data_IF_501235756162
#
_entry.id   IF_501235756162
#
_cell.length_a   1.000
_cell.length_b   1.000
_cell.length_c   1.000
_cell.angle_alpha   90.00
_cell.angle_beta   90.00
_cell.angle_gamma   90.00
#
_symmetry.space_group_name_H-M   'P 1'
#
loop_
_entity.id
_entity.type
_entity.pdbx_description
1 polymer ?
#
# COMPACT_ATOMS: atom_id res chain seq x y z
N UNK A 1 34.56 6.64 -6.92
CA UNK A 1 33.69 7.16 -6.47
C UNK A 1 32.29 6.58 -6.79
N UNK A 2 32.06 5.68 -6.16
CA UNK A 2 30.36 5.06 -6.27
C UNK A 2 29.46 4.52 -5.18
N UNK A 3 28.56 5.88 -5.08
CA UNK A 3 27.58 6.68 -4.01
C UNK A 3 27.31 5.27 -3.60
N UNK A 4 27.26 4.54 -3.06
CA UNK A 4 26.59 3.59 -1.86
C UNK A 4 25.22 4.00 -1.34
N UNK A 5 24.90 5.52 -1.75
CA UNK A 5 23.33 5.62 -1.19
C UNK A 5 22.30 6.24 -1.65
N UNK A 6 22.13 6.09 -3.05
CA UNK A 6 21.08 5.60 -4.11
C UNK A 6 19.91 4.75 -3.24
N UNK A 7 19.68 4.87 -2.32
CA UNK A 7 18.43 3.77 -1.64
C UNK A 7 16.93 4.46 -2.46
N UNK A 8 16.99 3.28 -3.18
CA UNK A 8 15.76 2.89 -3.68
C UNK A 8 14.58 3.68 -3.23
N UNK A 9 13.97 5.33 -3.98
CA UNK A 9 13.18 5.39 -2.82
C UNK A 9 11.72 5.34 -3.76
N UNK A 10 11.18 5.18 -3.57
CA UNK A 10 9.69 4.81 -3.98
C UNK A 10 8.67 5.89 -3.65
N UNK A 11 7.95 6.90 -4.22
CA UNK A 11 7.00 7.41 -4.04
C UNK A 11 5.73 7.16 -3.41
N UNK A 12 5.43 8.13 -2.35
CA UNK A 12 3.87 7.58 -1.93
C UNK A 12 3.02 7.81 -3.43
N UNK A 13 1.99 6.66 -3.88
CA UNK A 13 1.38 7.14 -4.50
C UNK A 13 0.01 6.78 -4.74
N UNK A 14 -0.56 7.30 -4.41
CA UNK A 14 -2.48 7.48 -4.03
C UNK A 14 -3.49 8.18 -5.36
N UNK A 15 -4.31 7.38 -5.53
CA UNK A 15 -5.10 7.79 -7.20
C UNK A 15 -6.53 8.35 -5.76
N UNK A 16 -7.08 9.80 -6.27
CA UNK A 16 -8.29 9.77 -5.63
C UNK A 16 -9.36 9.39 -6.81
N UNK A 17 -10.38 9.12 -6.07
CA UNK A 17 -11.79 8.82 -6.81
C UNK A 17 -12.68 10.28 -8.01
N UNK A 18 -12.37 9.36 -9.24
CA UNK A 18 -13.04 10.54 -10.31
C UNK A 18 -11.91 11.88 -10.29
N UNK A 19 -10.31 11.25 -10.38
CA UNK A 19 -9.44 12.24 -10.85
C UNK A 19 -8.98 11.25 -11.80
N UNK A 20 -7.95 11.65 -12.75
CA UNK A 20 -7.30 11.50 -13.83
C UNK A 20 -6.10 11.08 -13.79
N UNK A 21 -4.94 11.75 -13.09
CA UNK A 21 -3.61 10.91 -12.19
C UNK A 21 -3.99 10.50 -10.94
N UNK A 22 -2.86 9.92 -10.41
CA UNK A 22 -2.42 9.67 -8.83
C UNK A 22 -1.64 10.86 -8.30
N UNK A 23 -1.91 10.96 -7.38
CA UNK A 23 -1.30 12.01 -5.91
C UNK A 23 0.21 11.42 -5.77
N UNK A 24 1.30 12.05 -6.00
CA UNK A 24 2.62 11.18 -5.98
C UNK A 24 3.66 12.77 -4.72
N UNK A 25 3.58 11.61 -4.02
CA UNK A 25 4.79 12.19 -2.38
C UNK A 25 3.90 12.82 -1.69
N UNK A 26 2.41 12.31 -1.81
CA UNK A 26 1.72 13.37 -0.99
C UNK A 26 0.42 13.02 -0.25
N UNK A 27 0.00 12.62 0.83
CA UNK A 27 -1.38 11.44 1.30
C UNK A 27 -2.69 13.05 0.91
N UNK A 28 -3.28 11.65 0.55
CA UNK A 28 -4.71 11.95 0.27
C UNK A 28 -5.59 12.73 1.14
N UNK A 29 -6.17 13.73 1.11
CA UNK A 29 -7.30 14.32 2.44
C UNK A 29 -8.82 13.84 2.73
N UNK A 30 -8.96 12.80 3.47
CA UNK A 30 -10.42 11.79 3.08
C UNK A 30 -11.05 12.69 4.06
N UNK A 31 -10.63 13.74 5.04
CA UNK A 31 -11.71 14.83 6.09
C UNK A 31 -12.40 15.23 5.01
N UNK A 32 -11.90 15.53 3.50
CA UNK A 32 -12.56 17.29 3.06
C UNK A 32 -13.75 15.90 1.69
N UNK A 33 -13.49 14.43 1.98
CA UNK A 33 -15.13 13.47 1.40
C UNK A 33 -13.98 12.66 0.31
N UNK A 34 -13.12 12.97 0.14
CA UNK A 34 -11.81 12.73 -1.31
C UNK A 34 -11.52 11.46 -0.76
N UNK A 35 -11.75 10.36 -1.68
CA UNK A 35 -11.45 8.78 -1.46
C UNK A 35 -10.57 8.21 -2.17
N UNK A 36 -9.65 7.73 -2.00
CA UNK A 36 -8.92 6.49 -2.50
C UNK A 36 -9.73 5.81 -4.20
N UNK A 37 -9.02 5.42 -4.91
CA UNK A 37 -9.69 4.53 -5.59
C UNK A 37 -9.21 2.67 -5.18
N UNK A 38 -8.21 2.61 -4.56
CA UNK A 38 -7.95 1.70 -4.01
C UNK A 38 -7.99 1.90 -2.10
N UNK A 39 -8.95 2.04 -1.80
CA UNK A 39 -9.20 1.95 -0.13
C UNK A 39 -8.58 1.23 0.64
N UNK A 40 -7.91 1.13 1.85
CA UNK A 40 -7.11 0.63 2.66
C UNK A 40 -8.08 0.14 3.58
N UNK A 41 -9.91 0.59 3.93
CA UNK A 41 -10.47 0.32 4.77
C UNK A 41 -11.36 -1.27 4.09
N UNK A 42 -10.25 -2.02 3.44
CA UNK A 42 -11.10 -3.39 2.95
C UNK A 42 -10.05 -4.36 4.02
N UNK A 43 -10.84 -5.44 4.43
CA UNK A 43 -10.01 -6.20 5.02
C UNK A 43 -9.16 -7.01 4.68
N UNK A 44 -7.93 -6.94 4.21
CA UNK A 44 -6.57 -7.92 3.75
C UNK A 44 -6.32 -6.77 2.71
N UNK A 45 -6.99 -5.58 2.73
CA UNK A 45 -5.35 -4.60 1.84
C UNK A 45 -4.18 -4.97 1.73
N UNK A 46 -3.33 -4.59 0.97
CA UNK A 46 -1.97 -5.02 1.06
C UNK A 46 -1.79 -3.44 0.80
N UNK A 47 -0.24 -2.96 1.35
CA UNK A 47 -0.62 -1.60 1.34
C UNK A 47 1.12 -1.30 1.80
N UNK A 48 2.14 -0.47 1.12
CA UNK A 48 3.64 -0.51 1.30
C UNK A 48 3.64 0.24 2.76
N UNK A 49 4.46 -0.52 3.96
CA UNK A 49 4.49 0.69 4.47
C UNK A 49 5.68 2.03 4.17
N UNK A 50 5.88 2.95 5.31
CA UNK A 50 6.40 4.20 4.82
C UNK A 50 7.15 4.47 6.44
N UNK A 51 8.53 5.20 6.98
CA UNK A 51 8.80 5.80 7.92
C UNK A 51 7.54 7.19 8.11
N UNK A 52 7.63 6.97 9.90
CA UNK A 52 6.37 8.23 10.58
C UNK A 52 7.54 9.52 10.06
N UNK A 53 8.83 9.27 9.95
CA UNK A 53 9.85 10.82 9.58
C UNK A 53 9.35 10.89 7.96
N UNK A 54 8.57 10.00 7.13
CA UNK A 54 9.04 10.49 6.05
C UNK A 54 7.58 9.75 5.13
N UNK A 55 6.56 11.03 5.24
CA UNK A 55 5.03 11.03 4.23
C UNK A 55 5.17 11.02 3.36
N UNK A 56 6.48 11.12 2.41
CA UNK A 56 6.32 11.73 0.55
C UNK A 56 6.45 10.06 0.37
N UNK A 57 7.62 8.75 0.69
CA UNK A 57 7.92 7.64 0.29
C UNK A 57 7.87 6.58 0.94
N UNK A 58 7.28 5.84 0.02
CA UNK A 58 6.86 4.25 0.57
C UNK A 58 8.04 3.65 0.63
N UNK A 59 8.46 2.48 1.35
CA UNK A 59 9.55 1.59 1.37
C UNK A 59 9.64 0.88 0.24
N UNK A 60 11.04 0.41 -0.29
CA UNK A 60 10.86 -0.34 -1.07
C UNK A 60 10.63 -1.66 -1.12
N UNK A 61 10.79 -2.29 0.37
CA UNK A 61 10.72 -3.83 -0.06
C UNK A 61 9.70 -4.44 1.72
N UNK A 62 9.52 -3.48 2.58
CA UNK A 62 8.57 -3.38 3.21
C UNK A 62 6.94 -3.08 3.22
N UNK A 63 5.88 -3.81 2.79
CA UNK A 63 4.64 -3.78 3.21
C UNK A 63 3.76 -4.81 4.11
N UNK A 64 2.39 -4.36 4.52
CA UNK A 64 1.37 -5.00 5.40
C UNK A 64 0.11 -5.44 4.61
N UNK A 65 -0.18 -6.54 5.33
CA UNK A 65 -1.19 -6.80 4.87
C UNK A 65 -2.41 -6.01 6.86
N UNK A 66 -3.26 -5.19 5.97
CA UNK A 66 -4.53 -4.51 6.72
C UNK A 66 -5.77 -5.09 7.18
N UNK A 67 -5.08 -5.72 8.51
CA UNK A 67 -6.58 -6.45 8.87
C UNK A 67 -7.82 -5.59 9.71
N UNK A 68 -8.57 -4.67 8.74
CA UNK A 68 -9.50 -3.94 9.04
C UNK A 68 -10.86 -4.63 9.76
N UNK A 69 -10.71 -3.86 10.68
CA UNK A 69 -12.02 -3.98 11.65
C UNK A 69 -13.12 -2.81 11.69
N UNK A 70 -14.38 -3.08 11.64
CA UNK A 70 -14.77 -1.57 10.92
C UNK A 70 -15.46 -1.39 12.64
N UNK A 71 -15.18 -1.98 13.83
CA UNK A 71 -15.42 -1.95 14.81
C UNK A 71 -14.55 -0.47 15.72
N UNK A 72 -12.83 -0.48 14.31
CA UNK A 72 -12.22 0.46 14.89
C UNK A 72 -12.01 1.82 13.88
N UNK A 73 -13.24 1.70 13.30
CA UNK A 73 -13.35 2.84 12.55
C UNK A 73 -13.75 3.96 12.47
N UNK A 74 -13.38 5.22 12.08
CA UNK A 74 -14.02 6.63 11.98
C UNK A 74 -15.54 6.79 11.56
N UNK A 75 -15.88 7.73 11.22
CA UNK A 75 -17.00 8.08 10.65
C UNK A 75 -17.01 7.46 9.63
N UNK A 76 -18.29 7.54 8.86
CA UNK A 76 -18.18 6.83 7.34
C UNK A 76 -18.05 5.45 7.21
N UNK A 77 -17.58 4.46 8.36
CA UNK A 77 -16.92 3.09 8.39
C UNK A 77 -15.62 2.98 7.44
N UNK A 78 -14.28 3.94 7.77
CA UNK A 78 -13.26 4.08 6.64
C UNK A 78 -12.08 3.98 8.41
N UNK A 79 -10.85 3.78 7.70
CA UNK A 79 -9.57 3.50 8.54
C UNK A 79 -9.39 4.61 9.07
N UNK A 80 -9.03 5.07 10.10
CA UNK A 80 -8.37 6.14 10.50
C UNK A 80 -6.84 6.78 9.62
N UNK A 81 -6.19 5.36 9.06
CA UNK A 81 -5.28 5.46 8.05
C UNK A 81 -5.66 5.55 6.75
N UNK A 82 -6.50 5.75 6.44
CA UNK A 82 -7.30 6.26 4.84
C UNK A 82 -6.75 7.10 4.20
N UNK A 83 -6.12 7.20 3.19
CA UNK A 83 -5.54 8.42 2.63
C UNK A 83 -3.99 8.33 3.12
N UNK A 84 -3.63 7.12 3.89
CA UNK A 84 -1.84 7.62 4.67
C UNK A 84 -1.29 6.61 3.68
N UNK A 85 -1.36 5.83 3.19
CA UNK A 85 -0.50 4.45 2.55
C UNK A 85 -0.85 4.32 0.93
N UNK A 86 0.28 3.60 -0.01
CA UNK A 86 -0.02 3.65 -1.18
C UNK A 86 -0.18 1.92 -0.95
N UNK A 87 -1.81 2.00 -1.09
CA UNK A 87 -2.54 0.26 -1.31
C UNK A 87 -2.04 -0.13 -2.51
N UNK A 88 -1.67 -1.11 -3.22
CA UNK A 88 -1.18 -1.86 -4.02
C UNK A 88 -1.58 -3.05 -4.49
N UNK A 89 -2.71 -3.74 -3.63
CA UNK A 89 -3.64 -5.00 -3.96
C UNK A 89 -4.48 -5.45 -2.63
N UNK A 90 -5.27 -6.30 -2.80
CA UNK A 90 -6.12 -7.13 -1.78
C UNK A 90 -5.53 -8.65 -2.24
N UNK A 91 -5.76 -9.01 -0.60
CA UNK A 91 -5.92 -10.34 -0.39
C UNK A 91 -7.19 -11.07 -1.11
N UNK A 92 -7.10 -12.09 -1.85
CA UNK A 92 -8.42 -12.13 -2.44
C UNK A 92 -8.82 -14.00 -2.08
N UNK A 93 -7.95 -14.65 -1.82
CA UNK A 93 -8.05 -16.01 -1.13
C UNK A 93 -7.54 -16.03 0.08
N UNK A 94 -7.51 -16.91 1.57
CA UNK A 94 -6.73 -17.10 2.65
C UNK A 94 -7.19 -15.87 3.59
N UNK A 95 -8.27 -15.41 3.23
CA UNK A 95 -8.61 -14.08 4.25
C UNK A 95 -9.00 -14.91 5.62
N UNK A 96 -9.14 -15.88 5.58
CA UNK A 96 -9.38 -16.65 7.01
C UNK A 96 -8.18 -17.19 7.84
N UNK A 97 -6.91 -17.13 7.22
CA UNK A 97 -5.57 -17.39 7.40
C UNK A 97 -4.83 -15.96 7.82
N UNK A 98 -5.05 -14.66 7.08
CA UNK A 98 -4.81 -13.35 7.71
C UNK A 98 -4.54 -13.12 8.79
N UNK A 99 -6.14 -13.23 10.02
CA UNK A 99 -5.74 -13.43 11.14
C UNK A 99 -4.60 -14.14 11.87
N UNK A 100 -4.46 -15.15 11.27
CA UNK A 100 -3.61 -16.16 11.93
C UNK A 100 -2.14 -15.96 12.10
N UNK A 101 -1.57 -14.74 11.40
CA UNK A 101 -0.06 -14.80 11.23
C UNK A 101 -0.11 -13.79 12.38
N UNK A 102 1.44 -14.36 13.12
CA UNK A 102 1.83 -14.02 13.65
C UNK A 102 3.19 -13.35 14.15
N UNK A 103 3.57 -12.59 15.36
CA UNK A 103 5.53 -12.08 15.02
C UNK A 103 6.09 -13.79 15.07
N UNK A 104 6.84 -13.53 13.98
CA UNK A 104 7.96 -14.89 14.00
C UNK A 104 7.63 -15.51 13.01
N UNK A 105 6.48 -15.97 12.23
CA UNK A 105 5.69 -16.17 11.39
C UNK A 105 6.67 -15.59 9.92
N UNK A 106 7.26 -16.15 8.97
CA UNK A 106 8.16 -16.20 7.80
C UNK A 106 7.45 -16.40 6.38
N UNK A 107 7.38 -15.69 5.62
CA UNK A 107 7.14 -15.52 4.21
C UNK A 107 8.10 -16.74 3.21
N UNK A 108 7.89 -18.13 3.44
CA UNK A 108 8.79 -18.83 2.71
C UNK A 108 8.54 -18.88 1.08
N UNK A 109 7.67 -18.15 0.80
CA UNK A 109 8.29 -18.11 -1.16
C UNK A 109 7.05 -17.16 -1.43
N UNK A 110 7.43 -16.30 -2.25
CA UNK A 110 6.34 -15.43 -2.70
C UNK A 110 6.34 -15.74 -4.48
N UNK A 111 5.22 -15.78 -5.22
CA UNK A 111 5.55 -16.14 -6.90
C UNK A 111 4.11 -15.66 -7.36
N UNK A 112 4.97 -14.79 -8.72
CA UNK A 112 3.55 -14.06 -9.55
C UNK A 112 3.23 -15.80 -9.65
N UNK A 113 1.79 -15.62 -10.07
CA UNK A 113 1.08 -16.65 -10.86
C UNK A 113 0.35 -15.92 -12.12
N UNK A 114 0.16 -14.64 -12.75
CA UNK A 114 -0.28 -13.77 -13.25
C UNK A 114 0.04 -12.64 -13.87
N UNK A 115 -0.30 -12.00 -14.89
CA UNK A 115 0.01 -10.33 -15.09
C UNK A 115 1.65 -10.44 -14.81
N UNK A 116 2.29 -11.52 -15.43
CA UNK A 116 4.15 -11.02 -15.89
C UNK A 116 4.20 -10.33 -16.99
N UNK A 117 3.15 -10.46 -18.11
CA UNK A 117 3.18 -9.90 -19.46
C UNK A 117 2.67 -8.41 -19.11
N UNK A 118 2.26 -7.97 -17.78
CA UNK A 118 1.84 -6.50 -17.98
C UNK A 118 3.21 -5.60 -17.38
N UNK A 119 4.20 -6.04 -16.51
CA UNK A 119 5.36 -5.71 -16.67
C UNK A 119 6.10 -4.83 -17.63
N UNK A 120 5.69 -3.41 -16.95
CA UNK A 120 6.75 -2.60 -18.16
C UNK A 120 8.39 -2.25 -17.30
N UNK A 121 9.30 -2.56 -18.26
CA UNK A 121 10.58 -2.16 -17.23
C UNK A 121 10.92 -1.29 -18.12
N UNK A 122 11.86 -0.24 -17.37
CA UNK A 122 12.50 0.82 -17.86
C UNK A 122 13.63 0.30 -18.86
N UNK A 123 13.79 0.61 -19.83
CA UNK A 123 14.73 0.29 -21.26
C UNK A 123 16.27 0.57 -20.06
N UNK A 124 16.71 -0.30 -19.70
CA UNK A 124 18.62 -0.20 -19.77
C UNK A 124 19.00 0.79 -20.53
N UNK A 125 19.88 1.65 -20.06
CA UNK A 125 20.67 2.73 -20.67
C UNK A 125 22.10 2.14 -20.81
#
# INVERSE_FOLDING_TARGET
GLDKNSGSRVPLEIKPSGQFEPLYRTKLDVQDGELPVLPLSVYGSVAMAHSESSDEYSSPNQFFFYLYDKRNAGLGGLSFDEGEFSVFGYTTVGKDILSQIKTGDVIRSAKLVEGQDRLVLPNEK
#
